data_IF_341694267007
#
_entry.id   IF_341694267007
#
_cell.length_a   1.000
_cell.length_b   1.000
_cell.length_c   1.000
_cell.angle_alpha   90.00
_cell.angle_beta   90.00
_cell.angle_gamma   90.00
#
_symmetry.space_group_name_H-M   'P 1'
#
loop_
_entity.id
_entity.type
_entity.pdbx_description
1 polymer ?
#
# COMPACT_ATOMS: atom_id res chain seq x y z
N UNK A 1 21.17 39.62 -34.46
CA UNK A 1 21.62 38.42 -33.61
C UNK A 1 21.68 38.66 -31.78
N UNK A 2 20.71 38.18 -31.31
CA UNK A 2 20.66 38.03 -29.72
C UNK A 2 19.83 37.53 -29.18
N UNK A 3 19.52 36.55 -28.48
CA UNK A 3 17.90 35.94 -29.05
C UNK A 3 18.08 35.90 -27.01
N UNK A 4 16.68 36.48 -27.11
CA UNK A 4 16.09 36.97 -25.53
C UNK A 4 15.74 35.44 -25.30
N UNK A 5 15.79 34.59 -24.51
CA UNK A 5 15.65 33.77 -23.63
C UNK A 5 15.82 34.02 -21.98
N UNK A 6 14.51 34.59 -21.53
CA UNK A 6 14.39 34.30 -20.36
C UNK A 6 13.94 32.84 -19.92
N UNK A 7 14.50 32.17 -18.71
CA UNK A 7 13.90 30.71 -18.97
C UNK A 7 12.65 30.63 -18.34
N UNK A 8 11.98 29.70 -19.00
CA UNK A 8 10.69 28.91 -18.58
C UNK A 8 11.15 27.78 -17.62
N UNK A 9 10.40 27.75 -16.79
CA UNK A 9 10.22 26.63 -15.87
C UNK A 9 10.86 27.01 -14.48
N UNK A 10 10.38 27.20 -13.37
CA UNK A 10 10.43 27.41 -12.02
C UNK A 10 9.11 26.88 -11.25
N UNK A 11 8.27 26.43 -11.44
CA UNK A 11 7.23 26.07 -11.15
C UNK A 11 7.54 25.24 -9.61
N UNK A 12 7.78 26.01 -8.55
CA UNK A 12 8.00 25.33 -7.51
C UNK A 12 6.87 24.35 -6.39
N UNK A 13 6.21 22.79 -7.37
CA UNK A 13 5.25 22.30 -6.87
C UNK A 13 6.31 21.82 -5.40
N UNK A 14 6.03 22.11 -4.45
CA UNK A 14 5.67 22.36 -3.00
C UNK A 14 4.90 22.26 -2.21
N UNK A 15 3.33 22.26 -3.10
CA UNK A 15 2.57 21.27 -2.18
C UNK A 15 2.82 20.30 -1.94
N UNK A 16 3.82 20.04 -0.30
CA UNK A 16 3.82 19.39 0.18
C UNK A 16 2.46 19.37 0.84
N UNK A 17 1.29 18.72 0.76
CA UNK A 17 0.69 18.54 1.44
C UNK A 17 0.39 17.74 2.61
N UNK A 18 0.28 18.68 3.50
CA UNK A 18 0.48 17.90 5.27
C UNK A 18 -0.48 17.01 5.07
N UNK A 19 0.05 15.79 4.91
CA UNK A 19 -0.66 14.65 5.29
C UNK A 19 -1.32 14.60 6.66
N UNK A 20 -2.72 14.99 7.07
CA UNK A 20 -3.25 14.51 8.00
C UNK A 20 -3.86 13.13 8.47
N UNK A 21 -2.90 12.06 8.89
CA UNK A 21 -2.88 11.22 9.48
C UNK A 21 -3.70 10.82 10.56
N UNK A 22 -5.04 10.16 10.62
CA UNK A 22 -5.34 10.11 11.70
C UNK A 22 -4.56 8.73 12.64
N UNK A 23 -5.00 8.88 13.96
CA UNK A 23 -4.05 7.91 14.82
C UNK A 23 -3.62 6.78 14.61
N UNK A 24 -4.29 6.08 13.58
CA UNK A 24 -4.79 4.90 13.25
C UNK A 24 -4.61 4.52 11.75
N UNK A 25 -3.50 5.21 11.05
CA UNK A 25 -3.66 5.66 9.43
C UNK A 25 -2.32 4.24 9.53
N UNK A 26 -2.98 3.01 7.93
CA UNK A 26 -1.48 2.63 7.98
C UNK A 26 -2.02 3.10 6.46
N UNK A 27 -0.07 3.19 5.84
CA UNK A 27 0.09 3.08 4.56
C UNK A 27 1.11 2.50 3.90
N UNK A 28 0.77 2.41 2.35
CA UNK A 28 2.59 1.27 2.31
C UNK A 28 2.16 0.80 0.86
N UNK A 29 2.88 -0.38 0.40
CA UNK A 29 2.68 -1.06 -1.05
C UNK A 29 2.98 -2.54 -0.92
N UNK A 30 2.25 -3.39 -1.15
CA UNK A 30 2.75 -4.70 -1.51
C UNK A 30 2.87 -5.19 -2.91
N UNK A 31 3.87 -6.28 -2.98
CA UNK A 31 3.93 -6.64 -4.34
C UNK A 31 3.94 -8.00 -3.42
N UNK A 32 3.42 -8.41 -4.90
CA UNK A 32 2.83 -10.06 -5.24
C UNK A 32 3.74 -10.68 -6.70
N UNK A 33 4.44 -11.71 -6.71
CA UNK A 33 5.18 -11.52 -7.57
C UNK A 33 5.21 -13.79 -7.95
N UNK A 34 5.12 -14.33 -9.30
CA UNK A 34 4.94 -15.90 -9.47
C UNK A 34 5.65 -16.21 -10.17
N UNK A 35 6.59 -16.91 -9.92
CA UNK A 35 7.94 -17.54 -10.95
C UNK A 35 7.65 -19.14 -10.79
N UNK A 36 8.72 -19.72 -10.50
CA UNK A 36 8.84 -21.00 -9.65
C UNK A 36 8.02 -21.14 -7.99
N UNK A 37 8.06 -20.22 -7.34
CA UNK A 37 7.80 -19.96 -6.20
C UNK A 37 6.74 -19.01 -6.06
N UNK A 38 5.82 -18.19 -4.95
CA UNK A 38 5.13 -17.75 -4.62
C UNK A 38 6.03 -16.55 -3.72
N UNK A 39 6.35 -15.03 -4.06
CA UNK A 39 6.80 -14.61 -3.33
C UNK A 39 5.91 -13.08 -3.15
N UNK A 40 6.05 -12.88 -2.01
CA UNK A 40 4.79 -11.52 -1.20
C UNK A 40 6.26 -10.94 -0.82
N UNK A 41 5.94 -9.73 -0.93
CA UNK A 41 6.76 -8.43 -0.15
C UNK A 41 5.80 -7.52 0.04
N UNK A 42 5.99 -6.69 1.38
CA UNK A 42 5.00 -5.54 1.67
C UNK A 42 6.33 -4.46 2.53
N UNK A 43 5.49 -2.92 2.38
CA UNK A 43 6.56 -2.40 2.95
C UNK A 43 4.87 -1.17 3.60
N UNK A 44 4.61 -1.82 4.52
CA UNK A 44 3.82 -0.71 5.55
C UNK A 44 4.11 -0.11 6.45
N UNK A 45 3.50 0.99 6.85
CA UNK A 45 3.81 1.85 7.85
C UNK A 45 2.65 2.29 8.33
N UNK A 46 2.89 1.73 9.81
CA UNK A 46 0.98 2.79 10.88
C UNK A 46 1.99 3.93 11.59
N UNK A 47 0.68 5.00 11.22
CA UNK A 47 0.87 6.50 11.80
C UNK A 47 0.17 6.22 13.25
N UNK A 48 0.78 6.64 13.81
CA UNK A 48 0.15 6.96 15.35
C UNK A 48 0.62 8.36 15.71
N UNK A 49 -0.88 9.44 16.50
CA UNK A 49 -0.58 10.47 17.16
C UNK A 49 0.11 9.67 18.81
N UNK A 50 1.48 10.65 19.00
CA UNK A 50 1.84 10.63 20.10
C UNK A 50 1.93 12.24 20.75
N UNK A 51 1.03 12.08 22.27
CA UNK A 51 1.21 13.66 22.71
C UNK A 51 2.19 13.32 24.12
N UNK A 52 2.87 14.01 23.70
CA UNK A 52 3.91 14.48 24.98
C UNK A 52 3.15 15.15 26.38
N UNK A 53 3.22 14.36 27.72
CA UNK A 53 2.87 14.44 29.09
C UNK A 53 2.83 15.92 29.17
N UNK A 54 4.17 16.41 29.41
CA UNK A 54 5.18 17.71 30.21
C UNK A 54 4.39 19.06 29.13
N UNK A 55 4.40 18.43 27.66
CA UNK A 55 4.16 20.20 26.46
C UNK A 55 3.12 20.10 26.01
N UNK A 56 1.92 18.80 25.96
CA UNK A 56 0.76 18.68 25.53
C UNK A 56 1.59 18.94 23.70
N UNK A 57 2.54 18.64 23.29
CA UNK A 57 2.88 18.82 21.71
C UNK A 57 2.37 17.28 21.02
N UNK A 58 1.58 17.19 20.05
CA UNK A 58 1.32 15.85 19.67
C UNK A 58 2.28 15.97 18.17
N UNK A 59 2.75 14.81 17.83
CA UNK A 59 3.99 14.17 17.26
C UNK A 59 3.21 12.80 16.41
N UNK A 60 3.93 12.47 15.07
CA UNK A 60 3.05 11.59 14.53
C UNK A 60 4.58 10.42 14.98
N UNK A 61 4.26 9.54 15.34
CA UNK A 61 5.21 8.65 15.43
C UNK A 61 4.82 7.82 14.13
N UNK A 62 6.11 7.22 13.43
CA UNK A 62 5.79 5.94 12.29
C UNK A 62 5.99 4.65 12.79
N UNK A 63 5.93 3.75 12.63
CA UNK A 63 6.11 2.32 12.71
C UNK A 63 5.84 1.71 11.35
N UNK A 64 7.10 1.11 10.91
CA UNK A 64 7.27 0.37 9.38
C UNK A 64 7.53 -1.26 9.78
N UNK A 65 6.91 -1.49 8.66
CA UNK A 65 6.79 -3.28 8.85
C UNK A 65 7.17 -3.42 7.33
N UNK A 66 8.64 -4.25 6.88
CA UNK A 66 8.96 -4.78 5.81
C UNK A 66 9.69 -5.16 5.79
N UNK A 67 8.98 -6.48 4.81
CA UNK A 67 9.65 -8.04 4.66
C UNK A 67 8.85 -8.46 3.61
N UNK A 68 9.97 -9.24 3.01
CA UNK A 68 9.77 -10.23 1.40
C UNK A 68 9.83 -11.61 1.86
N UNK A 69 8.97 -12.28 1.47
CA UNK A 69 9.36 -14.12 1.66
C UNK A 69 8.59 -14.89 1.03
N UNK A 70 8.91 -15.49 0.73
CA UNK A 70 8.47 -16.80 -0.35
C UNK A 70 6.86 -17.44 0.85
N UNK A 71 6.01 -17.46 -0.05
CA UNK A 71 4.57 -18.18 0.42
C UNK A 71 4.06 -19.28 -0.11
N UNK A 72 3.33 -20.02 0.75
CA UNK A 72 2.25 -21.20 -0.09
C UNK A 72 0.92 -20.35 0.00
N UNK A 73 0.53 -20.87 -1.65
CA UNK A 73 -0.74 -20.42 -1.69
C UNK A 73 -1.60 -21.39 -0.76
N UNK A 74 -2.94 -20.32 -0.48
CA UNK A 74 -3.91 -20.79 0.30
C UNK A 74 -3.12 -21.02 1.54
N UNK A 75 -2.07 -20.93 2.42
CA UNK A 75 -2.13 -20.32 3.51
C UNK A 75 -2.05 -19.30 3.93
N UNK A 76 -2.28 -19.13 5.39
CA UNK A 76 -2.11 -18.05 6.27
C UNK A 76 -0.89 -17.95 6.39
N UNK A 77 -0.25 -16.53 6.36
CA UNK A 77 0.63 -16.51 6.41
C UNK A 77 0.98 -15.13 7.11
N UNK A 78 1.84 -15.10 8.71
CA UNK A 78 1.63 -13.94 9.31
C UNK A 78 3.19 -12.99 9.54
N UNK A 79 3.13 -11.87 9.70
CA UNK A 79 4.33 -10.86 9.66
C UNK A 79 4.01 -10.20 10.89
N UNK A 80 4.90 -10.30 11.58
CA UNK A 80 4.76 -9.65 12.84
C UNK A 80 5.77 -8.57 13.46
N UNK A 81 5.39 -7.51 13.90
CA UNK A 81 6.30 -6.29 14.40
C UNK A 81 5.94 -5.93 16.01
N UNK A 82 6.91 -5.61 16.74
CA UNK A 82 6.62 -5.44 18.28
C UNK A 82 5.34 -4.17 18.42
N UNK A 83 5.38 -3.44 17.36
CA UNK A 83 4.16 -2.51 17.13
C UNK A 83 2.79 -2.49 16.41
N UNK A 84 2.81 -3.60 15.13
CA UNK A 84 1.72 -3.84 14.58
C UNK A 84 2.24 -5.30 13.66
N UNK A 85 1.64 -6.23 12.91
CA UNK A 85 1.58 -6.88 12.18
C UNK A 85 0.51 -6.87 10.91
N UNK A 86 0.55 -7.76 10.30
CA UNK A 86 -0.28 -8.54 9.10
C UNK A 86 -0.25 -9.77 8.99
N UNK A 87 -1.20 -10.33 8.34
CA UNK A 87 -1.99 -11.62 8.44
C UNK A 87 -2.34 -11.33 6.82
N UNK A 88 -1.62 -12.71 6.12
CA UNK A 88 -1.95 -12.45 4.66
C UNK A 88 -2.34 -13.73 4.36
N UNK A 89 -3.40 -13.87 3.17
CA UNK A 89 -3.78 -15.28 2.33
C UNK A 89 -3.93 -14.78 0.80
N UNK A 90 -3.00 -15.56 -0.03
CA UNK A 90 -3.15 -15.32 -0.78
C UNK A 90 -3.98 -16.76 -1.95
N UNK A 91 -5.42 -15.65 -2.24
CA UNK A 91 -6.16 -16.93 -2.94
C UNK A 91 -6.07 -16.51 -4.65
N UNK A 92 -5.88 -17.95 -5.57
CA UNK A 92 -6.40 -17.64 -6.80
C UNK A 92 -7.73 -16.81 -7.18
N UNK A 93 -7.55 -15.77 -7.71
CA UNK A 93 -8.88 -15.74 -8.83
C UNK A 93 -9.31 -15.99 -9.27
N UNK A 94 -10.71 -16.65 -8.89
CA UNK A 94 -11.61 -17.56 -9.31
C UNK A 94 -12.62 -16.57 -10.41
N UNK A 95 -12.79 -15.90 -11.62
CA UNK A 95 -13.04 -15.00 -12.56
C UNK A 95 -14.56 -15.66 -12.09
N UNK A 96 -15.87 -14.47 -12.23
CA UNK A 96 -17.24 -15.01 -12.50
C UNK A 96 -16.95 -15.71 -14.63
N UNK A 97 -17.63 -16.95 -14.05
CA UNK A 97 -17.87 -17.47 -15.53
C UNK A 97 -19.22 -16.16 -15.91
N UNK A 98 -19.37 -15.69 -16.98
CA UNK A 98 -20.12 -15.45 -17.74
C UNK A 98 -21.36 -16.55 -18.04
N UNK A 99 -22.25 -16.53 -17.15
CA UNK A 99 -23.58 -17.64 -17.50
C UNK A 99 -23.88 -17.18 -19.16
N UNK A 100 -23.31 -17.65 -20.34
CA UNK A 100 -24.11 -17.41 -21.47
C UNK A 100 -25.30 -17.98 -21.20
N UNK A 101 -26.55 -17.14 -21.44
CA UNK A 101 -27.57 -17.49 -21.50
C UNK A 101 -27.94 -18.30 -22.86
N UNK A 102 -27.40 -19.38 -23.25
CA UNK A 102 -27.47 -20.20 -24.21
C UNK A 102 -29.72 -20.17 -24.34
N UNK A 103 -29.45 -18.90 -24.83
CA UNK A 103 -31.53 -19.43 -24.87
C UNK A 103 -31.41 -20.28 -26.60
N UNK A 104 -31.60 -21.95 -26.11
CA UNK A 104 -32.04 -22.69 -26.71
C UNK A 104 -33.53 -21.97 -27.57
N UNK A 105 -33.54 -22.52 -28.52
CA UNK A 105 -34.72 -21.81 -29.18
C UNK A 105 -35.88 -22.64 -29.30
N UNK A 106 -37.04 -22.22 -29.83
CA UNK A 106 -38.52 -22.92 -30.47
C UNK A 106 -39.42 -22.06 -30.18
N UNK A 107 -40.46 -21.36 -31.09
CA UNK A 107 -40.39 -21.98 -32.78
C UNK A 107 -40.94 -20.46 -33.53
#
# INVERSE_FOLDING_TARGET
MSLNREPKDLLEFSQQSKMYYSDFSVTGSVALSQGRYLHFGHLLNLFRLAQDADTKAISNMVFSLEERRRLEADGLHYFDSPWFGSIVKITPYKGEVEATSEKTGTD
#
